data_IF_318465411797
#
_entry.id   IF_318465411797
#
_cell.length_a   1.000
_cell.length_b   1.000
_cell.length_c   1.000
_cell.angle_alpha   90.00
_cell.angle_beta   90.00
_cell.angle_gamma   90.00
#
_symmetry.space_group_name_H-M   'P 1'
#
loop_
_entity.id
_entity.type
_entity.pdbx_description
1 polymer ?
#
# COMPACT_ATOMS: atom_id res chain seq x y z
N UNK A 1 7.68 11.49 16.69
CA UNK A 1 7.45 10.03 15.93
C UNK A 1 8.41 10.02 14.76
N UNK A 2 9.73 9.00 15.24
CA UNK A 2 10.40 8.74 13.61
C UNK A 2 10.31 7.29 12.83
N UNK A 3 9.46 7.88 11.55
CA UNK A 3 9.53 7.22 10.51
C UNK A 3 10.53 6.46 10.22
N UNK A 4 10.90 5.60 9.91
CA UNK A 4 12.33 4.85 9.06
C UNK A 4 11.84 4.30 7.54
N UNK A 5 12.03 5.54 6.95
CA UNK A 5 11.33 5.08 5.62
C UNK A 5 12.68 4.83 4.50
N UNK A 6 13.64 5.24 5.06
CA UNK A 6 14.99 4.84 4.18
C UNK A 6 15.51 4.05 4.69
N UNK A 7 15.00 2.40 3.76
CA UNK A 7 15.05 0.84 4.27
C UNK A 7 16.34 0.75 2.90
N UNK A 8 17.17 0.26 3.10
CA UNK A 8 18.74 0.00 2.43
C UNK A 8 18.43 -1.68 1.74
N UNK A 9 17.54 -2.49 1.34
CA UNK A 9 17.40 -3.85 1.01
C UNK A 9 15.52 -4.20 0.16
N UNK A 10 15.86 -4.28 -0.83
CA UNK A 10 14.06 -5.11 -1.43
C UNK A 10 13.45 -6.15 -0.61
N UNK A 11 12.23 -5.76 -0.33
CA UNK A 11 11.13 -6.78 -0.05
C UNK A 11 11.92 -6.98 1.62
N UNK A 12 12.11 -6.01 2.03
CA UNK A 12 12.22 -6.29 3.94
C UNK A 12 11.11 -5.62 4.49
N UNK A 13 10.75 -4.45 4.02
CA UNK A 13 9.91 -3.59 5.10
C UNK A 13 8.44 -2.82 3.84
N UNK A 14 7.49 -3.35 4.17
CA UNK A 14 6.39 -2.26 3.56
C UNK A 14 5.72 -1.62 4.29
N UNK A 15 4.91 -0.59 3.48
CA UNK A 15 4.20 0.36 3.97
C UNK A 15 2.79 -0.20 3.28
N UNK A 16 1.68 -0.36 4.36
CA UNK A 16 0.30 -0.71 3.84
C UNK A 16 -0.50 0.26 4.11
N UNK A 17 -1.65 0.70 2.75
CA UNK A 17 -2.62 1.92 3.35
C UNK A 17 -3.88 1.20 2.89
N UNK A 18 -5.40 1.43 3.37
CA UNK A 18 -6.70 1.31 3.13
C UNK A 18 -7.02 2.71 2.39
N UNK A 19 -7.53 2.89 1.02
CA UNK A 19 -8.40 3.64 0.39
C UNK A 19 -9.29 3.08 0.04
N UNK A 20 -10.23 4.68 -0.26
CA UNK A 20 -11.67 3.88 -0.98
C UNK A 20 -11.59 4.68 -2.41
N UNK A 21 -11.77 4.13 -3.23
CA UNK A 21 -11.95 3.96 -4.70
C UNK A 21 -14.03 4.31 -4.89
N UNK A 22 -13.84 5.61 -5.47
CA UNK A 22 -15.03 5.77 -5.79
C UNK A 22 -15.97 5.05 -7.14
N UNK A 23 -16.52 4.24 -7.32
CA UNK A 23 -17.49 3.63 -8.39
C UNK A 23 -18.72 3.80 -9.02
N UNK A 24 -19.68 3.03 -10.00
CA UNK A 24 -20.56 3.72 -10.39
C UNK A 24 -21.83 3.12 -9.38
N UNK A 25 -21.44 2.08 -8.59
CA UNK A 25 -22.37 2.01 -7.26
C UNK A 25 -21.91 2.16 -5.96
N UNK A 26 -20.78 2.89 -5.75
CA UNK A 26 -20.66 3.21 -4.54
C UNK A 26 -19.21 3.41 -4.15
N UNK A 27 -18.62 2.74 -3.34
CA UNK A 27 -16.92 2.68 -3.07
C UNK A 27 -16.12 1.84 -2.76
N UNK A 28 -15.77 1.48 -3.14
CA UNK A 28 -15.02 -0.10 -3.30
C UNK A 28 -13.56 -0.18 -2.43
N UNK A 29 -13.36 -0.48 -1.20
CA UNK A 29 -12.09 -0.27 -0.10
C UNK A 29 -10.96 -1.49 -1.40
N UNK A 30 -9.59 -0.57 -1.44
CA UNK A 30 -8.70 -0.81 -2.38
C UNK A 30 -7.50 -0.92 -1.00
N UNK A 31 -7.17 -2.32 -0.37
CA UNK A 31 -5.83 -1.93 0.17
C UNK A 31 -4.65 -2.36 -0.66
N UNK A 32 -3.21 -1.53 -0.91
CA UNK A 32 -2.46 -1.72 -1.15
C UNK A 32 -1.13 -1.61 -0.69
N UNK A 33 -0.35 -2.49 -0.56
CA UNK A 33 1.33 -2.54 0.12
C UNK A 33 2.34 -1.80 -0.72
N UNK A 34 2.80 -1.04 -0.29
CA UNK A 34 4.20 -1.01 -1.33
C UNK A 34 5.57 -1.14 -0.52
N UNK A 35 6.58 -1.53 -1.19
CA UNK A 35 7.76 -1.88 -0.71
C UNK A 35 8.71 -0.60 -0.37
N UNK A 36 9.04 -0.29 0.55
CA UNK A 36 9.70 0.95 0.94
C UNK A 36 10.97 1.39 0.22
N UNK A 37 11.81 0.14 -0.07
CA UNK A 37 13.39 0.54 -0.74
C UNK A 37 13.02 0.86 -2.02
N UNK A 38 12.18 0.02 -2.88
CA UNK A 38 11.54 -0.01 -4.87
C UNK A 38 10.77 0.88 -4.56
N UNK A 39 9.82 1.33 -3.73
CA UNK A 39 8.96 2.27 -4.05
C UNK A 39 7.58 2.02 -5.16
N UNK A 40 7.64 0.39 -4.97
CA UNK A 40 6.57 -0.29 -6.10
C UNK A 40 5.45 -0.81 -5.55
N UNK A 41 4.36 -0.96 -6.27
CA UNK A 41 3.41 -1.81 -5.06
C UNK A 41 3.92 -3.09 -5.36
N UNK A 42 4.00 -3.93 -4.14
CA UNK A 42 4.17 -5.35 -4.00
C UNK A 42 2.30 -6.29 -4.37
N UNK A 43 1.47 -5.80 -4.08
CA UNK A 43 0.46 -6.24 -3.41
C UNK A 43 -0.56 -5.47 -3.58
N UNK A 44 -1.95 -5.54 -4.44
CA UNK A 44 -2.99 -4.81 -4.43
C UNK A 44 -4.40 -5.72 -4.49
N UNK A 45 -5.45 -5.32 -3.19
CA UNK A 45 -6.47 -6.47 -2.97
C UNK A 45 -7.79 -5.85 -2.49
N UNK A 46 -8.89 -5.82 -3.59
CA UNK A 46 -10.10 -5.19 -3.69
C UNK A 46 -10.66 -6.17 -2.20
N UNK A 47 -11.05 -5.23 -1.04
CA UNK A 47 -11.97 -6.03 0.17
C UNK A 47 -12.99 -5.68 -0.23
N UNK A 48 -13.96 -6.74 0.04
CA UNK A 48 -15.66 -6.72 0.18
C UNK A 48 -15.87 -6.08 1.36
#
# INVERSE_FOLDING_TARGET
MNRKFDVKQKNKVWAGDITYIPTKEGYEYLMAYLDLFSRKVVKGEFRP
#
